data_IF_052261605700
#
_entry.id   IF_052261605700
#
_cell.length_a   1.000
_cell.length_b   1.000
_cell.length_c   1.000
_cell.angle_alpha   90.00
_cell.angle_beta   90.00
_cell.angle_gamma   90.00
#
_symmetry.space_group_name_H-M   'P 1'
#
loop_
_entity.id
_entity.type
_entity.pdbx_description
1 polymer ?
#
# COMPACT_ATOMS: atom_id res chain seq x y z
N UNK A 1 23.03 -14.95 -13.32
CA UNK A 1 21.98 -13.94 -13.69
C UNK A 1 20.88 -14.17 -12.58
N UNK A 2 20.05 -15.46 -12.58
CA UNK A 2 19.15 -15.88 -11.60
C UNK A 2 19.22 -15.68 -10.35
N UNK A 3 20.62 -16.00 -9.88
CA UNK A 3 20.81 -16.11 -8.14
C UNK A 3 20.98 -14.56 -7.94
N UNK A 4 21.62 -13.39 -8.68
CA UNK A 4 21.66 -12.22 -7.51
C UNK A 4 20.13 -11.39 -8.25
N UNK A 5 19.33 -12.07 -9.23
CA UNK A 5 17.98 -11.44 -8.96
C UNK A 5 17.12 -12.13 -7.80
N UNK A 6 17.06 -13.19 -7.95
CA UNK A 6 16.82 -13.89 -6.01
C UNK A 6 17.28 -13.16 -4.80
N UNK A 7 18.67 -12.71 -4.92
CA UNK A 7 19.50 -12.21 -4.15
C UNK A 7 18.45 -10.85 -3.82
N UNK A 8 18.60 -10.05 -4.91
CA UNK A 8 17.88 -8.74 -4.48
C UNK A 8 16.13 -8.71 -4.30
N UNK A 9 15.68 -9.54 -4.73
CA UNK A 9 14.06 -10.12 -4.36
C UNK A 9 13.90 -10.15 -3.14
N UNK A 10 14.81 -10.72 -2.24
CA UNK A 10 14.90 -11.29 -0.99
C UNK A 10 15.45 -10.18 -0.22
N UNK A 11 16.53 -9.33 -0.42
CA UNK A 11 16.38 -7.91 0.35
C UNK A 11 15.33 -6.92 0.02
N UNK A 12 14.68 -7.01 -1.21
CA UNK A 12 13.46 -6.20 -1.27
C UNK A 12 12.41 -6.55 -0.27
N UNK A 13 12.28 -8.09 -0.45
CA UNK A 13 10.76 -8.28 0.41
C UNK A 13 11.45 -8.51 1.61
N UNK A 14 12.15 -8.69 2.41
CA UNK A 14 12.95 -9.18 3.68
C UNK A 14 13.07 -7.76 4.45
N UNK A 15 13.70 -6.75 3.77
CA UNK A 15 14.31 -5.39 4.25
C UNK A 15 13.82 -4.85 5.27
N UNK A 16 11.98 -5.27 5.53
CA UNK A 16 11.00 -4.52 6.26
C UNK A 16 11.24 -6.08 7.72
N UNK A 17 12.17 -6.66 8.01
CA UNK A 17 12.30 -7.08 8.85
C UNK A 17 13.83 -6.27 10.09
N UNK A 18 14.44 -6.02 9.40
CA UNK A 18 15.18 -4.73 9.73
C UNK A 18 15.05 -3.77 10.47
N UNK A 19 13.58 -3.41 10.09
CA UNK A 19 12.51 -2.37 10.77
C UNK A 19 12.55 -2.40 12.01
N UNK A 20 12.60 -3.91 12.45
CA UNK A 20 12.75 -3.98 14.04
C UNK A 20 13.97 -3.74 14.99
N UNK A 21 15.32 -3.72 14.28
CA UNK A 21 16.29 -3.37 14.44
C UNK A 21 17.08 -2.13 14.27
N UNK A 22 16.93 -1.37 12.87
CA UNK A 22 16.85 -0.19 12.76
C UNK A 22 16.68 0.17 11.59
N UNK A 23 15.99 1.45 11.24
CA UNK A 23 15.02 1.90 10.13
C UNK A 23 16.57 2.29 8.85
N UNK A 24 17.62 2.73 9.60
CA UNK A 24 18.71 2.64 8.38
C UNK A 24 19.06 1.73 7.94
N UNK A 25 19.29 0.54 8.41
CA UNK A 25 19.05 -0.99 7.81
C UNK A 25 18.22 -1.49 6.75
N UNK A 26 16.93 -1.38 7.71
CA UNK A 26 15.48 -0.85 6.49
C UNK A 26 16.00 -0.45 5.43
N UNK A 27 16.38 0.64 5.21
CA UNK A 27 16.63 1.72 3.94
C UNK A 27 17.54 1.30 3.14
N UNK A 28 18.82 1.19 3.58
CA UNK A 28 20.15 0.57 2.74
C UNK A 28 19.83 -0.75 2.26
N UNK A 29 19.41 -1.48 3.24
CA UNK A 29 19.18 -2.95 2.75
C UNK A 29 17.58 -2.71 1.15
N UNK A 30 17.00 -2.21 1.54
CA UNK A 30 15.69 -1.93 -0.29
C UNK A 30 16.32 -1.66 -0.59
N UNK A 31 17.01 -0.03 -0.60
CA UNK A 31 17.74 0.62 -2.22
C UNK A 31 18.62 -0.70 -2.76
N UNK A 32 19.67 -1.10 -1.92
CA UNK A 32 20.76 -1.81 -2.49
C UNK A 32 19.84 -2.98 -3.87
N UNK A 33 18.73 -3.73 -2.77
CA UNK A 33 17.89 -4.88 -3.18
C UNK A 33 17.01 -4.02 -4.69
N UNK A 34 16.38 -2.80 -4.72
CA UNK A 34 15.87 -2.07 -5.82
C UNK A 34 16.66 -1.57 -7.19
N UNK A 35 17.92 -1.09 -6.20
CA UNK A 35 19.23 -0.77 -7.57
C UNK A 35 19.47 -1.91 -8.20
N UNK A 36 19.67 -3.03 -7.41
CA UNK A 36 20.22 -4.18 -8.07
C UNK A 36 19.06 -4.61 -8.87
N UNK A 37 17.93 -5.11 -8.72
CA UNK A 37 16.60 -5.25 -9.60
C UNK A 37 16.82 -3.99 -11.10
N UNK A 38 16.68 -2.93 -10.65
CA UNK A 38 17.14 -1.66 -11.71
C UNK A 38 17.91 -2.23 -12.64
N UNK A 39 18.91 -2.42 -12.23
CA UNK A 39 20.48 -2.47 -12.98
C UNK A 39 20.23 -4.39 -13.61
N UNK A 40 19.78 -4.89 -13.07
CA UNK A 40 19.84 -5.89 -14.20
C UNK A 40 18.46 -6.05 -15.05
N UNK A 41 17.27 -5.36 -14.99
CA UNK A 41 16.45 -6.02 -15.80
C UNK A 41 16.76 -3.76 -16.32
N UNK A 42 17.47 -3.35 -16.54
CA UNK A 42 17.85 -2.30 -17.00
C UNK A 42 17.62 -1.91 -18.60
N UNK A 43 18.09 -3.04 -19.71
CA UNK A 43 17.79 -3.30 -20.79
C UNK A 43 16.28 -3.55 -21.22
N UNK A 44 15.11 -3.65 -20.64
CA UNK A 44 14.11 -4.41 -20.64
C UNK A 44 12.95 -2.84 -20.39
N UNK A 45 13.74 -1.68 -19.66
CA UNK A 45 13.16 -0.46 -19.66
C UNK A 45 13.25 0.21 -19.82
N UNK A 46 12.27 1.71 -20.10
CA UNK A 46 12.01 2.41 -20.72
C UNK A 46 11.60 3.60 -19.31
N UNK A 47 12.32 4.85 -19.08
CA UNK A 47 11.68 5.54 -18.12
C UNK A 47 10.65 6.40 -18.25
N UNK A 48 9.83 6.33 -17.84
CA UNK A 48 8.07 7.01 -18.08
C UNK A 48 8.28 8.51 -17.00
N UNK A 49 7.92 9.10 -17.18
CA UNK A 49 7.57 10.38 -16.09
C UNK A 49 5.92 10.45 -16.36
N UNK A 50 5.54 9.81 -17.05
CA UNK A 50 3.81 9.69 -17.13
C UNK A 50 3.67 8.30 -16.74
N UNK A 51 1.83 8.14 -16.16
CA UNK A 51 1.57 6.97 -16.03
C UNK A 51 0.60 7.30 -17.23
N UNK A 52 0.08 5.74 -17.55
CA UNK A 52 -0.18 5.07 -18.47
C UNK A 52 -1.98 5.08 -18.53
N UNK A 53 -2.78 5.91 -17.28
CA UNK A 53 -3.49 5.79 -16.85
C UNK A 53 -4.00 7.59 -17.25
N UNK A 54 -5.27 8.11 -17.67
CA UNK A 54 -5.30 9.50 -18.06
C UNK A 54 -5.88 9.98 -16.50
N UNK A 55 -6.71 8.99 -15.99
CA UNK A 55 -7.31 9.43 -14.25
C UNK A 55 -6.09 9.85 -13.49
N UNK A 56 -5.71 8.52 -13.38
CA UNK A 56 -4.46 8.83 -12.42
C UNK A 56 -3.19 9.75 -12.62
N UNK A 57 -2.74 10.21 -13.98
CA UNK A 57 -2.04 11.41 -14.43
C UNK A 57 -2.82 12.94 -13.73
N UNK A 58 -4.12 12.90 -13.99
CA UNK A 58 -4.63 13.91 -13.69
C UNK A 58 -5.35 14.42 -12.07
N UNK A 59 -5.08 12.67 -10.76
CA UNK A 59 -4.78 13.35 -9.25
C UNK A 59 -3.63 13.36 -9.42
N UNK A 60 -2.32 13.06 -9.72
CA UNK A 60 -1.45 13.32 -10.28
C UNK A 60 -0.79 14.79 -9.92
N UNK A 61 -1.09 15.46 -11.00
CA UNK A 61 -1.10 16.89 -11.35
C UNK A 61 -1.75 17.74 -10.46
N UNK A 62 -2.90 17.52 -10.34
CA UNK A 62 -3.72 17.82 -9.02
C UNK A 62 -3.13 18.27 -7.83
N UNK A 63 -2.36 16.73 -7.38
CA UNK A 63 -1.63 16.85 -6.37
C UNK A 63 -0.80 17.87 -5.75
N UNK A 64 0.20 17.88 -7.30
CA UNK A 64 1.52 18.73 -7.08
C UNK A 64 1.04 20.16 -7.56
N UNK A 65 -0.09 20.32 -7.90
CA UNK A 65 -0.40 21.79 -8.13
C UNK A 65 -0.95 22.42 -6.90
N UNK A 66 -1.77 21.62 -5.81
CA UNK A 66 -1.86 21.45 -4.31
C UNK A 66 -0.48 22.04 -3.60
N UNK A 67 0.50 21.12 -3.53
CA UNK A 67 1.61 21.06 -2.85
C UNK A 67 2.47 22.25 -3.24
N UNK A 68 2.40 23.00 -4.48
CA UNK A 68 3.23 23.73 -4.93
C UNK A 68 1.94 25.37 -4.37
N UNK A 69 0.96 25.15 -4.34
CA UNK A 69 0.42 26.75 -3.65
C UNK A 69 0.52 26.30 -2.02
N UNK A 70 1.17 25.24 -1.70
CA UNK A 70 0.88 25.37 -0.17
C UNK A 70 2.20 25.45 0.12
N UNK A 71 3.54 25.14 -1.14
CA UNK A 71 4.65 25.60 -0.40
C UNK A 71 5.16 27.24 -0.76
N UNK A 72 4.61 27.62 -1.76
CA UNK A 72 4.42 29.38 -1.73
C UNK A 72 4.39 30.26 -0.31
N UNK A 73 2.64 29.44 -0.18
CA UNK A 73 2.06 29.78 1.28
C UNK A 73 3.01 29.55 2.45
N UNK A 74 4.01 29.02 2.66
CA UNK A 74 4.88 28.49 3.67
C UNK A 74 5.86 29.64 4.58
N UNK A 75 6.08 29.21 5.43
CA UNK A 75 6.92 30.29 6.34
C UNK A 75 8.11 30.41 5.82
N UNK A 76 8.18 29.39 5.23
CA UNK A 76 9.83 29.12 4.39
C UNK A 76 9.95 28.36 3.87
N UNK A 77 9.64 29.32 2.20
CA UNK A 77 9.26 29.04 1.30
C UNK A 77 10.43 27.70 0.63
N UNK A 78 11.98 28.14 0.84
CA UNK A 78 13.07 27.46 0.39
C UNK A 78 12.61 25.78 0.70
N UNK A 79 12.83 25.82 2.27
CA UNK A 79 12.55 24.73 2.78
C UNK A 79 11.63 23.58 2.17
N UNK A 80 10.65 24.32 1.69
CA UNK A 80 9.01 23.64 1.03
C UNK A 80 9.44 23.43 -0.52
N UNK A 81 10.35 24.01 -1.43
CA UNK A 81 10.52 23.60 -2.37
C UNK A 81 11.19 22.69 -2.63
N UNK A 82 12.45 22.23 -1.49
CA UNK A 82 12.98 21.12 -1.61
C UNK A 82 11.77 20.00 -0.79
N UNK A 83 11.66 20.04 -0.57
CA UNK A 83 10.43 19.24 0.04
C UNK A 83 9.15 18.21 -0.89
N UNK A 84 9.19 19.93 -1.96
CA UNK A 84 8.35 18.68 -3.05
C UNK A 84 9.00 18.49 -4.30
N UNK A 85 10.51 19.08 -4.37
CA UNK A 85 10.95 18.48 -5.93
C UNK A 85 11.78 16.80 -5.15
N UNK A 86 11.84 16.74 -3.71
CA UNK A 86 12.00 15.39 -3.24
C UNK A 86 10.55 14.05 -3.49
N UNK A 87 9.52 14.60 -3.08
CA UNK A 87 8.47 14.59 -3.16
C UNK A 87 8.19 14.03 -4.71
N UNK A 88 8.55 14.82 -5.73
CA UNK A 88 8.29 14.38 -7.50
C UNK A 88 9.33 12.97 -7.57
N UNK A 89 10.35 13.06 -7.50
CA UNK A 89 11.68 12.53 -7.35
C UNK A 89 10.99 10.90 -7.15
N UNK A 90 10.63 11.09 -5.42
CA UNK A 90 10.41 9.71 -4.77
C UNK A 90 8.92 9.05 -6.03
N UNK A 91 8.37 9.66 -6.07
CA UNK A 91 6.68 9.46 -6.70
C UNK A 91 7.25 8.64 -8.00
N UNK A 92 8.43 9.88 -8.96
CA UNK A 92 8.82 9.22 -10.20
C UNK A 92 9.62 8.00 -10.24
N UNK A 93 10.15 7.99 -9.12
CA UNK A 93 11.13 6.48 -8.94
C UNK A 93 10.47 5.75 -8.65
N UNK A 94 8.97 5.48 -7.82
CA UNK A 94 8.32 4.82 -7.47
C UNK A 94 7.72 4.00 -8.74
N UNK A 95 7.21 4.77 -9.28
CA UNK A 95 6.09 4.44 -10.87
C UNK A 95 6.92 3.44 -11.57
N UNK A 96 8.69 3.94 -11.39
CA UNK A 96 9.20 3.10 -12.62
C UNK A 96 9.33 1.84 -12.11
N UNK A 97 10.03 1.75 -10.85
CA UNK A 97 10.13 0.54 -9.87
C UNK A 97 8.60 0.09 -10.20
N UNK A 98 7.84 0.16 -9.52
CA UNK A 98 6.20 -0.47 -9.61
C UNK A 98 6.06 -1.13 -11.35
N UNK A 99 6.06 -0.39 -12.30
CA UNK A 99 6.57 -0.88 -13.92
C UNK A 99 7.83 -2.03 -14.02
N UNK A 100 8.50 -1.66 -13.31
CA UNK A 100 9.36 -3.15 -13.53
C UNK A 100 8.99 -4.16 -12.63
N UNK A 101 8.74 -4.55 -11.41
CA UNK A 101 8.53 -5.05 -10.94
C UNK A 101 6.53 -5.93 -11.53
N UNK A 102 5.67 -5.34 -12.59
CA UNK A 102 4.87 -5.45 -12.84
C UNK A 102 4.68 -6.28 -14.59
N UNK A 103 5.88 -6.01 -14.98
CA UNK A 103 6.38 -6.29 -15.84
C UNK A 103 7.77 -7.58 -15.91
N UNK A 104 7.99 -7.79 -14.59
CA UNK A 104 8.48 -8.96 -13.81
C UNK A 104 8.11 -9.97 -13.10
N UNK A 105 6.56 -10.67 -13.56
CA UNK A 105 5.33 -11.85 -12.50
C UNK A 105 6.30 -12.44 -11.69
N UNK A 106 7.72 -12.97 -12.11
CA UNK A 106 8.31 -13.62 -10.92
C UNK A 106 9.31 -13.02 -9.97
N UNK A 107 9.86 -12.13 -10.74
CA UNK A 107 10.16 -11.30 -9.36
C UNK A 107 9.07 -10.76 -8.39
N UNK A 108 7.73 -9.94 -8.91
CA UNK A 108 7.20 -9.52 -7.68
C UNK A 108 6.62 -10.82 -6.98
N UNK A 109 6.24 -12.09 -7.68
CA UNK A 109 5.86 -13.36 -6.92
C UNK A 109 7.06 -13.67 -5.36
N UNK A 110 8.19 -13.19 -5.88
CA UNK A 110 8.87 -13.89 -4.98
C UNK A 110 9.30 -12.44 -4.16
N UNK A 111 9.33 -11.30 -4.45
CA UNK A 111 9.59 -10.23 -3.44
C UNK A 111 8.15 -10.49 -2.68
N UNK A 112 6.94 -10.55 -2.81
CA UNK A 112 5.58 -10.81 -2.21
C UNK A 112 5.93 -11.91 -1.28
N UNK A 113 6.52 -13.13 -1.72
CA UNK A 113 7.01 -14.48 -0.96
C UNK A 113 7.65 -13.74 0.88
N UNK A 114 8.83 -13.42 0.01
CA UNK A 114 9.74 -12.76 0.99
C UNK A 114 9.12 -11.70 2.02
N UNK A 115 8.25 -10.97 1.52
CA UNK A 115 7.52 -9.94 2.38
C UNK A 115 6.30 -10.61 2.94
N UNK A 116 5.74 -11.77 2.98
CA UNK A 116 5.10 -12.21 3.91
C UNK A 116 5.80 -13.32 5.10
N UNK A 117 6.71 -14.10 4.65
CA UNK A 117 7.51 -14.30 5.67
C UNK A 117 8.61 -13.18 6.46
N UNK A 118 8.55 -12.19 6.46
CA UNK A 118 9.19 -10.90 6.75
C UNK A 118 8.43 -10.63 7.74
N UNK A 119 6.75 -10.03 7.10
CA UNK A 119 5.83 -9.85 7.95
C UNK A 119 5.31 -10.90 9.45
N UNK A 120 5.34 -11.90 8.93
CA UNK A 120 5.19 -13.22 10.31
C UNK A 120 5.80 -12.61 11.05
N UNK A 121 7.08 -12.83 10.52
CA UNK A 121 8.69 -12.70 11.66
C UNK A 121 8.54 -11.63 12.28
N UNK A 122 8.32 -10.80 11.50
CA UNK A 122 8.52 -9.56 12.59
C UNK A 122 7.04 -9.58 13.56
N UNK A 123 6.16 -9.68 13.90
CA UNK A 123 4.70 -9.60 14.22
C UNK A 123 4.67 -10.73 15.31
N UNK A 124 5.29 -11.79 15.01
CA UNK A 124 6.19 -12.67 15.86
C UNK A 124 6.78 -12.26 16.99
N UNK A 125 7.86 -11.89 16.79
CA UNK A 125 9.10 -11.12 17.17
C UNK A 125 8.22 -9.96 18.13
N UNK A 126 7.53 -9.03 17.67
CA UNK A 126 6.81 -8.03 18.20
C UNK A 126 6.14 -8.74 19.53
N UNK A 127 5.07 -9.67 19.07
CA UNK A 127 3.93 -10.60 20.38
C UNK A 127 5.04 -11.00 21.39
N UNK A 128 5.53 -11.94 21.27
CA UNK A 128 6.37 -12.07 22.27
C UNK A 128 7.45 -11.47 22.81
N UNK A 129 7.65 -10.06 22.45
CA UNK A 129 8.60 -8.88 23.24
C UNK A 129 6.95 -8.46 23.88
N UNK A 130 5.92 -8.17 23.53
CA UNK A 130 4.99 -7.50 24.47
C UNK A 130 4.30 -8.86 25.15
N UNK A 131 4.37 -10.09 24.83
CA UNK A 131 4.06 -10.43 26.60
C UNK A 131 5.26 -10.87 27.37
N UNK A 132 6.23 -10.78 27.30
CA UNK A 132 7.22 -10.44 28.10
C UNK A 132 7.28 -9.22 28.82
N UNK A 133 7.48 -8.37 28.14
CA UNK A 133 7.32 -7.11 28.99
C UNK A 133 6.07 -6.69 29.62
N UNK A 134 5.21 -7.17 29.06
CA UNK A 134 3.84 -6.84 30.17
C UNK A 134 3.93 -7.58 30.97
N UNK A 135 5.12 -8.58 31.65
CA UNK A 135 4.66 -9.68 32.18
C UNK A 135 3.70 -10.74 32.95
N UNK A 136 3.58 -10.89 31.93
CA UNK A 136 1.79 -11.68 31.58
C UNK A 136 2.20 -13.33 31.89
N UNK A 137 3.84 -13.59 30.92
CA UNK A 137 4.52 -14.89 31.43
C UNK A 137 5.09 -15.17 32.74
N UNK A 138 5.03 -13.87 33.77
CA UNK A 138 5.46 -13.56 34.75
C UNK A 138 4.70 -13.96 36.51
N UNK A 139 3.00 -13.86 35.82
CA UNK A 139 2.00 -13.84 36.30
C UNK A 139 1.80 -12.14 37.19
N UNK A 140 2.70 -11.76 36.79
CA UNK A 140 3.04 -10.05 37.39
C UNK A 140 2.43 -9.09 36.34
N UNK A 141 1.10 -8.95 35.38
CA UNK A 141 0.66 -8.43 34.58
C UNK A 141 0.49 -6.87 34.58
N UNK A 142 1.37 -6.35 34.36
CA UNK A 142 1.09 -4.50 34.41
C UNK A 142 0.90 -4.03 33.27
N UNK A 143 -0.08 -3.19 33.27
CA UNK A 143 -1.04 -2.67 32.36
C UNK A 143 0.30 -1.09 31.66
N UNK A 144 1.65 -1.46 32.16
CA UNK A 144 2.63 -0.19 31.96
C UNK A 144 2.68 -0.58 30.28
N UNK A 145 2.74 0.50 29.64
CA UNK A 145 2.83 1.38 28.30
C UNK A 145 4.17 0.31 27.84
N UNK A 146 3.60 -0.53 26.74
CA UNK A 146 5.25 -1.00 25.89
C UNK A 146 5.83 -0.23 24.73
N UNK A 147 6.22 0.90 24.80
CA UNK A 147 6.58 1.93 23.70
C UNK A 147 7.79 1.41 22.79
N UNK A 148 8.41 0.33 22.85
CA UNK A 148 9.42 0.35 21.76
C UNK A 148 9.00 -0.02 20.24
N UNK A 149 8.23 -0.85 20.26
CA UNK A 149 7.78 -1.27 19.38
C UNK A 149 6.21 -0.59 18.82
N UNK A 150 5.85 0.19 19.60
CA UNK A 150 4.60 1.20 19.32
C UNK A 150 4.95 1.53 17.65
N UNK A 151 5.76 2.19 17.34
CA UNK A 151 5.54 2.78 16.33
C UNK A 151 5.81 1.97 14.84
N UNK A 152 6.65 0.44 14.81
CA UNK A 152 7.06 -0.38 13.98
C UNK A 152 5.54 -0.90 13.93
N UNK A 153 5.20 -1.33 15.01
CA UNK A 153 3.50 -2.37 15.04
C UNK A 153 2.56 -0.92 14.24
N UNK A 154 2.35 -0.43 14.08
CA UNK A 154 1.72 0.42 13.55
C UNK A 154 1.94 0.19 11.86
N UNK A 155 3.06 0.39 11.46
CA UNK A 155 3.75 -0.11 10.23
C UNK A 155 3.23 -1.56 9.89
N UNK A 156 3.81 -2.43 10.48
CA UNK A 156 3.07 -4.13 10.73
C UNK A 156 1.92 -4.42 10.65
N UNK A 157 0.97 -3.13 11.43
CA UNK A 157 -0.70 -3.24 11.03
C UNK A 157 -0.71 -3.15 9.29
N UNK A 158 -0.49 -1.92 8.61
CA UNK A 158 -0.36 -1.49 7.31
C UNK A 158 0.11 -3.22 6.64
N UNK A 159 1.25 -3.84 7.24
CA UNK A 159 1.58 -4.65 5.86
C UNK A 159 0.50 -6.08 6.25
N UNK A 160 0.11 -6.14 7.66
CA UNK A 160 -0.77 -7.29 7.55
C UNK A 160 -2.14 -7.29 6.77
N UNK A 161 -3.04 -6.24 6.67
CA UNK A 161 -3.57 -5.56 5.94
C UNK A 161 -3.61 -5.57 4.41
N UNK A 162 -1.97 -4.80 4.13
CA UNK A 162 -1.69 -5.51 2.40
C UNK A 162 -1.60 -7.08 2.26
N UNK A 163 -1.33 -7.72 2.93
CA UNK A 163 -1.24 -9.14 2.99
C UNK A 163 -2.74 -10.02 2.55
N UNK A 164 -3.71 -9.19 2.78
CA UNK A 164 -5.04 -9.83 2.78
C UNK A 164 -5.23 -8.91 1.23
N UNK A 165 -4.56 -8.53 0.93
CA UNK A 165 -4.77 -7.97 -1.34
C UNK A 165 -4.04 -9.07 -1.32
N UNK A 166 -2.54 -9.41 -1.37
CA UNK A 166 -1.17 -9.63 -2.20
C UNK A 166 -1.77 -11.12 -2.26
N UNK A 167 -2.47 -12.22 -1.26
CA UNK A 167 -2.54 -13.41 -1.30
C UNK A 167 -3.72 -14.59 -0.44
N UNK A 168 -4.48 -14.68 -0.95
CA UNK A 168 -6.03 -15.59 -0.57
C UNK A 168 -5.48 -16.73 -0.26
N UNK A 169 -4.81 -17.09 0.99
CA UNK A 169 -3.92 -17.70 1.32
C UNK A 169 -4.40 -17.80 2.89
N UNK A 170 -4.89 -19.29 3.65
CA UNK A 170 -4.91 -18.89 5.18
C UNK A 170 -3.92 -18.06 5.93
N UNK A 171 -2.27 -18.23 5.42
CA UNK A 171 -1.60 -17.77 5.90
C UNK A 171 -1.37 -16.46 6.49
N UNK A 172 -2.72 -15.50 6.29
CA UNK A 172 -2.74 -13.99 6.26
C UNK A 172 -3.28 -14.08 8.26
N UNK A 173 -4.17 -15.45 8.59
CA UNK A 173 -4.54 -15.44 9.63
C UNK A 173 -4.10 -15.29 10.86
N UNK A 174 -2.12 -16.34 10.87
CA UNK A 174 -1.50 -16.11 10.96
C UNK A 174 -0.78 -14.77 12.43
N UNK A 175 -0.82 -13.44 10.71
CA UNK A 175 -0.42 -12.65 11.22
C UNK A 175 -1.43 -11.77 12.42
N UNK A 176 -2.58 -11.93 11.89
CA UNK A 176 -4.05 -11.40 12.42
C UNK A 176 -3.60 -11.91 13.57
N UNK A 177 -3.61 -12.83 14.03
CA UNK A 177 -3.73 -13.72 15.37
C UNK A 177 -2.76 -12.68 16.37
N UNK A 178 -1.79 -12.51 15.59
CA UNK A 178 -0.24 -11.78 16.52
C UNK A 178 -0.86 -10.01 16.77
N UNK A 179 -1.40 -9.79 15.99
CA UNK A 179 -1.45 -8.68 15.56
C UNK A 179 -2.61 -7.91 17.12
N UNK A 180 -3.48 -8.43 17.01
CA UNK A 180 -4.71 -8.00 17.70
C UNK A 180 -4.25 -8.01 19.30
N UNK A 181 -3.43 -9.09 19.82
CA UNK A 181 -3.25 -9.12 21.25
C UNK A 181 -2.03 -7.80 21.41
N UNK A 182 -0.93 -7.79 20.23
CA UNK A 182 -0.17 -7.23 20.24
C UNK A 182 -0.81 -5.59 20.54
N UNK A 183 -1.54 -5.32 19.60
CA UNK A 183 -2.31 -3.94 19.65
C UNK A 183 -2.85 -3.77 21.09
N UNK A 184 -3.23 -4.40 21.49
CA UNK A 184 -4.13 -4.23 22.79
C UNK A 184 -2.81 -4.20 23.54
N UNK A 185 -1.96 -4.97 24.14
CA UNK A 185 -0.85 -5.00 24.91
C UNK A 185 -0.27 -3.42 24.73
N UNK A 186 0.46 -3.29 23.63
CA UNK A 186 0.52 -1.88 23.33
C UNK A 186 0.02 -0.65 23.42
N UNK A 187 -1.16 -0.90 23.75
CA UNK A 187 -1.96 0.68 23.87
C UNK A 187 -1.83 0.97 22.61
N UNK A 188 -1.68 0.51 21.40
CA UNK A 188 -1.64 0.94 20.42
C UNK A 188 -3.05 1.38 19.39
N UNK A 189 -3.09 2.67 19.54
CA UNK A 189 -4.68 2.64 19.20
C UNK A 189 -4.88 3.69 17.67
N UNK A 190 -3.44 4.15 17.10
CA UNK A 190 -3.60 4.52 16.20
C UNK A 190 -3.75 3.33 15.11
N UNK A 191 -3.33 2.65 14.54
CA UNK A 191 -3.45 0.79 14.08
C UNK A 191 -5.32 1.06 13.63
N UNK A 192 -5.75 0.72 15.32
CA UNK A 192 -7.09 0.46 15.18
C UNK A 192 -7.83 1.71 14.36
N UNK A 193 -7.37 3.06 14.98
CA UNK A 193 -8.63 4.00 14.09
C UNK A 193 -8.42 4.01 13.03
N UNK A 194 -7.36 3.33 11.93
CA UNK A 194 -6.87 3.52 10.58
C UNK A 194 -7.82 2.60 9.85
N UNK A 195 -7.63 0.91 10.69
CA UNK A 195 -8.66 0.10 9.87
C UNK A 195 -10.08 0.31 9.74
N UNK A 196 -10.65 1.35 11.25
CA UNK A 196 -11.99 2.00 11.39
C UNK A 196 -12.35 2.37 10.03
N UNK A 197 -11.63 3.49 10.27
CA UNK A 197 -11.66 4.97 8.89
C UNK A 197 -11.61 3.73 7.65
N UNK A 198 -10.73 2.86 7.39
CA UNK A 198 -10.47 1.87 5.77
C UNK A 198 -11.76 1.37 5.66
N UNK A 199 -12.23 0.45 6.93
CA UNK A 199 -13.85 -0.27 6.25
C UNK A 199 -14.77 0.94 6.66
N UNK A 200 -15.22 2.15 6.99
CA UNK A 200 -16.09 3.16 7.05
C UNK A 200 -15.65 3.61 5.33
N UNK A 201 -14.66 3.57 4.33
CA UNK A 201 -14.20 4.41 3.40
C UNK A 201 -14.67 3.32 2.13
N UNK A 202 -14.60 1.48 3.00
CA UNK A 202 -14.87 0.72 1.63
C UNK A 202 -16.36 0.82 1.90
N UNK A 203 -16.70 1.22 2.95
CA UNK A 203 -18.47 0.77 3.39
C UNK A 203 -18.90 1.92 2.16
N UNK A 204 -18.63 3.40 2.25
CA UNK A 204 -19.07 4.61 1.33
C UNK A 204 -18.62 4.27 0.40
N UNK A 205 -17.78 3.77 -0.67
CA UNK A 205 -17.36 3.31 -1.85
C UNK A 205 -17.94 2.17 -2.17
N UNK A 206 -18.97 1.07 -1.80
CA UNK A 206 -19.84 0.30 -1.59
C UNK A 206 -20.75 0.76 -1.86
N UNK A 207 -21.60 1.73 -1.36
CA UNK A 207 -22.76 2.80 -1.32
C UNK A 207 -22.50 3.79 -2.97
N UNK A 208 -21.71 4.17 -2.81
CA UNK A 208 -21.44 5.01 -3.95
C UNK A 208 -21.42 4.45 -5.63
N UNK A 209 -21.32 2.82 -5.47
CA UNK A 209 -21.35 2.14 -6.21
C UNK A 209 -22.73 1.95 -6.92
N UNK A 210 -23.06 1.50 -5.30
CA UNK A 210 -24.72 0.81 -5.35
C UNK A 210 -25.44 2.10 -6.57
N UNK A 211 -25.21 3.37 -5.89
CA UNK A 211 -25.84 4.32 -6.64
C UNK A 211 -25.87 4.76 -7.82
N UNK A 212 -24.62 4.66 -8.30
CA UNK A 212 -24.29 4.89 -9.22
C UNK A 212 -24.83 3.74 -10.90
N UNK A 213 -24.95 2.50 -10.02
CA UNK A 213 -25.73 1.42 -10.96
C UNK A 213 -27.06 1.48 -11.41
N UNK A 214 -27.73 1.90 -9.79
CA UNK A 214 -29.25 1.69 -9.74
C UNK A 214 -29.16 3.26 -10.95
N UNK A 215 -28.70 4.30 -10.95
CA UNK A 215 -28.62 5.92 -11.74
C UNK A 215 -28.60 5.32 -13.46
N UNK A 216 -27.79 4.59 -13.78
CA UNK A 216 -27.08 3.52 -14.68
C UNK A 216 -28.61 2.61 -15.33
N UNK A 217 -29.64 1.90 -14.32
CA UNK A 217 -30.40 0.80 -14.43
C UNK A 217 -31.62 2.09 -14.81
N UNK A 218 -31.87 3.00 -14.11
CA UNK A 218 -32.93 4.02 -14.25
C UNK A 218 -33.21 4.94 -15.79
N UNK A 219 -31.70 5.26 -15.77
CA UNK A 219 -31.37 5.70 -17.56
C UNK A 219 -31.88 4.76 -18.32
N UNK A 220 -31.33 3.70 -18.30
CA UNK A 220 -31.76 2.00 -19.26
C UNK A 220 -33.65 2.03 -19.53
N UNK A 221 -33.95 2.28 -18.31
CA UNK A 221 -35.41 1.95 -18.16
C UNK A 221 -36.42 2.80 -18.29
N UNK A 222 -35.91 4.88 -18.33
CA UNK A 222 -36.49 5.72 -19.00
C UNK A 222 -36.40 5.76 -20.48
N UNK A 223 -34.98 5.32 -21.44
CA UNK A 223 -34.86 5.14 -22.66
C UNK A 223 -35.72 4.18 -23.15
N UNK A 224 -36.12 3.22 -22.36
CA UNK A 224 -36.93 2.10 -23.49
C UNK A 224 -38.78 2.01 -22.76
N UNK A 225 -38.75 3.37 -21.79
CA UNK A 225 -40.20 4.26 -21.79
C UNK A 225 -40.63 5.36 -22.73
N UNK A 226 -39.45 5.53 -23.65
CA UNK A 226 -39.76 6.53 -24.81
C UNK A 226 -40.62 5.80 -25.62
N UNK A 227 -41.70 6.92 -25.86
CA UNK A 227 -42.55 6.13 -26.79
C UNK A 227 -42.09 6.35 -28.51
N UNK A 228 -40.99 6.79 -28.40
CA UNK A 228 -40.90 7.06 -30.13
C UNK A 228 -39.68 6.61 -30.84
N UNK A 229 -39.37 5.25 -30.34
CA UNK A 229 -38.71 4.30 -31.25
C UNK A 229 -38.89 3.28 -31.95
N UNK A 230 -40.44 3.47 -32.16
CA UNK A 230 -41.33 2.49 -33.41
C UNK A 230 -41.33 2.88 -34.78
N UNK A 231 -40.72 4.26 -34.97
CA UNK A 231 -40.89 4.82 -36.11
C UNK A 231 -38.92 5.03 -36.53
N UNK A 232 -38.32 4.68 -36.24
CA UNK A 232 -37.25 4.77 -36.85
C UNK A 232 -35.64 3.07 -37.71
N UNK A 233 -37.06 1.52 -37.41
CA UNK A 233 -36.51 1.20 -38.65
C UNK A 233 -37.24 0.65 -39.41
N UNK A 234 -38.55 1.21 -39.68
CA UNK A 234 -39.71 1.23 -40.91
C UNK A 234 -39.21 1.72 -42.25
N UNK A 235 -38.21 2.47 -42.19
CA UNK A 235 -37.89 4.01 -43.57
C UNK A 235 -36.41 3.54 -44.24
N UNK A 236 -35.71 2.31 -43.93
CA UNK A 236 -34.89 1.78 -44.83
C UNK A 236 -34.76 0.80 -45.53
N UNK A 237 -36.08 -0.20 -45.81
CA UNK A 237 -36.64 -1.00 -46.61
C UNK A 237 -37.85 -0.78 -47.69
N UNK A 238 -37.35 0.38 -47.98
CA UNK A 238 -38.65 0.55 -49.45
C UNK A 238 -37.86 1.49 -50.57
#
# INVERSE_FOLDING_TARGET
>A
MTKIKTVSNFLVGFSYTLLLYNKIYFGVTLLVGLFSLFFLERHKFKFNFVYNEKQTNIFFFLTLILFFVSSILSIKPDRSFEVIFYFIAFILININFLKLLINNEESFNEIIKFFVISTILNITVIFFYDLYQSGFLSGSFSFQEIRKYKGVLNIVTIFVILLVFFKRTIFFVIPLLFLFPSLYISNSNAPLLGIFLGLILCVIYFFIEKIKKKKIYNYYFELNKSPNRKYFYKKSTQ
#
